data_IF_863341856163
#
_entry.id   IF_863341856163
#
_cell.length_a   1.000
_cell.length_b   1.000
_cell.length_c   1.000
_cell.angle_alpha   90.00
_cell.angle_beta   90.00
_cell.angle_gamma   90.00
#
_symmetry.space_group_name_H-M   'P 1'
#
loop_
_entity.id
_entity.type
_entity.pdbx_description
1 polymer ?
#
# COMPACT_ATOMS: atom_id res chain seq x y z
N UNK A 1 -18.93 -28.31 -2.87
CA UNK A 1 -18.98 -28.10 -3.60
C UNK A 1 -18.80 -26.31 -2.71
N UNK A 2 -17.71 -25.82 -3.23
CA UNK A 2 -17.36 -24.60 -1.77
C UNK A 2 -15.89 -23.74 -2.71
N UNK A 3 -15.66 -22.98 -3.80
CA UNK A 3 -14.97 -22.54 -4.56
C UNK A 3 -14.68 -21.06 -3.57
N UNK A 4 -13.22 -21.04 -3.20
CA UNK A 4 -13.13 -20.58 -2.51
C UNK A 4 -12.72 -19.32 -3.44
N UNK A 5 -13.17 -18.00 -3.20
CA UNK A 5 -13.34 -16.84 -4.33
C UNK A 5 -11.36 -16.44 -4.80
N UNK A 6 -10.86 -16.50 -5.26
CA UNK A 6 -9.61 -16.49 -5.49
C UNK A 6 -9.30 -14.80 -5.60
N UNK A 7 -7.72 -14.14 -5.12
CA UNK A 7 -8.41 -12.90 -5.43
C UNK A 7 -8.45 -12.29 -6.36
N UNK A 8 -9.04 -12.95 -7.74
CA UNK A 8 -9.28 -12.49 -8.94
C UNK A 8 -10.69 -11.38 -8.78
N UNK A 9 -11.34 -11.88 -7.90
CA UNK A 9 -12.95 -11.59 -7.53
C UNK A 9 -13.24 -10.13 -7.28
N UNK A 10 -12.58 -9.59 -7.19
CA UNK A 10 -12.71 -7.79 -6.29
C UNK A 10 -12.38 -7.14 -6.19
N UNK A 11 -11.51 -6.48 -7.66
CA UNK A 11 -10.97 -5.24 -7.72
C UNK A 11 -12.51 -4.39 -8.62
N UNK A 12 -12.47 -3.19 -8.30
CA UNK A 12 -13.64 -2.57 -9.02
C UNK A 12 -12.76 -1.78 -10.33
N UNK A 13 -12.99 -1.79 -11.10
CA UNK A 13 -12.88 -1.45 -12.64
C UNK A 13 -12.73 0.37 -12.76
N UNK A 14 -13.90 0.62 -12.07
CA UNK A 14 -14.11 1.53 -12.16
C UNK A 14 -12.83 3.00 -10.82
N UNK A 15 -12.15 2.01 -10.23
CA UNK A 15 -10.98 2.59 -9.78
C UNK A 15 -9.84 2.64 -9.98
N UNK A 16 -9.68 2.09 -11.39
CA UNK A 16 -8.58 1.87 -11.97
C UNK A 16 -9.06 2.58 -13.72
N UNK A 17 -7.40 3.13 -13.71
CA UNK A 17 -7.25 3.56 -15.26
C UNK A 17 -5.81 3.55 -15.28
N UNK A 18 -5.82 2.84 -16.87
CA UNK A 18 -3.82 2.72 -17.13
C UNK A 18 -4.30 3.85 -18.71
N UNK A 19 -2.69 4.08 -18.74
CA UNK A 19 -2.38 4.88 -19.95
C UNK A 19 -2.38 3.88 -21.78
N UNK A 20 -3.02 2.75 -21.50
CA UNK A 20 -3.30 2.02 -22.53
C UNK A 20 -3.61 0.04 -21.70
N UNK A 21 -4.98 -0.62 -22.84
CA UNK A 21 -5.28 -1.19 -22.44
C UNK A 21 -4.48 -2.73 -22.79
N UNK A 22 -3.17 -2.50 -23.18
CA UNK A 22 -2.18 -3.69 -23.07
C UNK A 22 -1.81 -3.54 -21.63
N UNK A 23 -1.38 -2.23 -21.18
CA UNK A 23 -0.79 -2.14 -19.74
C UNK A 23 -2.02 -2.34 -18.97
N UNK A 24 -3.24 -2.39 -18.99
CA UNK A 24 -3.98 -2.91 -17.68
C UNK A 24 -4.19 -4.17 -17.71
N UNK A 25 -3.87 -4.87 -19.02
CA UNK A 25 -4.35 -6.17 -19.39
C UNK A 25 -2.75 -7.00 -18.32
N UNK A 26 -1.48 -6.05 -18.82
CA UNK A 26 -0.16 -6.60 -18.21
C UNK A 26 0.02 -6.71 -16.56
N UNK A 27 -0.71 -5.70 -16.15
CA UNK A 27 -0.73 -5.62 -14.62
C UNK A 27 -2.37 -6.17 -13.99
N UNK A 28 -3.21 -6.84 -14.92
CA UNK A 28 -4.43 -7.15 -14.48
C UNK A 28 -3.84 -8.25 -13.14
N UNK A 29 -4.28 -8.60 -12.03
CA UNK A 29 -4.16 -9.12 -11.04
C UNK A 29 -2.56 -8.73 -9.90
N UNK A 30 -2.13 -7.81 -10.47
CA UNK A 30 -0.64 -7.34 -10.11
C UNK A 30 -1.08 -6.10 -9.48
N UNK A 31 -1.63 -5.43 -9.82
CA UNK A 31 -2.74 -3.54 -9.46
C UNK A 31 -3.75 -3.86 -9.09
N UNK A 32 -4.30 -3.68 -7.84
CA UNK A 32 -5.66 -3.82 -7.70
C UNK A 32 -6.05 -3.06 -6.49
N UNK A 33 -7.36 -2.21 -6.84
CA UNK A 33 -8.36 -1.90 -5.80
C UNK A 33 -9.31 -2.03 -6.02
N UNK A 34 -10.07 -2.02 -4.10
CA UNK A 34 -11.17 -2.71 -3.94
C UNK A 34 -12.00 -1.33 -3.10
N UNK A 35 -13.30 -0.90 -3.13
CA UNK A 35 -14.13 0.08 -2.53
C UNK A 35 -14.83 -0.24 -1.88
N UNK A 36 -15.03 0.43 -0.89
CA UNK A 36 -15.76 -0.05 0.24
C UNK A 36 -15.38 -1.29 1.22
N UNK A 37 -13.85 -1.37 1.10
CA UNK A 37 -13.16 -2.92 1.81
C UNK A 37 -13.45 -2.40 3.46
N UNK A 38 -13.49 -1.13 3.82
CA UNK A 38 -13.51 -0.89 5.14
C UNK A 38 -14.86 0.08 5.50
N UNK A 39 -15.76 -0.56 6.09
CA UNK A 39 -17.12 0.36 6.22
C UNK A 39 -16.76 1.30 7.12
N UNK A 40 -17.84 2.64 7.06
CA UNK A 40 -17.78 3.66 7.77
C UNK A 40 -17.37 3.70 9.62
N UNK A 41 -18.23 2.93 10.18
CA UNK A 41 -17.40 2.17 11.55
C UNK A 41 -16.59 1.71 11.79
N UNK A 42 -16.16 0.93 10.76
CA UNK A 42 -14.69 -0.05 10.92
C UNK A 42 -13.67 0.61 11.33
N UNK A 43 -14.04 2.33 10.19
CA UNK A 43 -12.56 2.87 9.57
C UNK A 43 -12.49 3.85 10.94
N UNK A 44 -14.00 4.59 11.73
CA UNK A 44 -13.67 5.07 12.81
C UNK A 44 -13.20 4.28 14.17
N UNK A 45 -13.34 2.70 14.13
CA UNK A 45 -12.76 2.24 15.19
C UNK A 45 -11.15 1.42 14.80
N UNK A 46 -10.78 1.68 13.37
CA UNK A 46 -9.67 1.76 13.22
C UNK A 46 -8.64 3.11 13.64
N UNK A 47 -9.01 4.00 12.87
CA UNK A 47 -8.60 5.70 13.46
C UNK A 47 -9.27 5.70 14.92
N UNK A 48 -9.76 5.40 15.85
CA UNK A 48 -9.47 5.55 17.46
C UNK A 48 -7.94 4.66 17.63
N UNK A 49 -7.68 3.32 16.90
CA UNK A 49 -6.99 2.71 17.72
C UNK A 49 -5.38 2.96 17.17
N UNK A 50 -5.30 3.70 15.84
CA UNK A 50 -3.90 4.00 15.63
C UNK A 50 -3.68 5.38 16.03
N UNK A 51 -4.74 6.26 16.26
CA UNK A 51 -4.75 8.11 16.39
C UNK A 51 -3.74 8.26 17.48
N UNK A 52 -3.53 7.49 18.98
CA UNK A 52 -2.79 8.20 19.75
C UNK A 52 -1.29 7.59 19.78
N UNK A 53 -0.68 7.01 18.83
CA UNK A 53 0.34 6.30 18.23
C UNK A 53 0.48 7.60 17.25
N UNK A 54 -0.43 8.03 16.31
CA UNK A 54 0.17 9.52 15.19
C UNK A 54 0.37 10.73 16.23
N UNK A 55 -0.54 11.13 17.20
CA UNK A 55 -0.26 12.41 17.76
C UNK A 55 0.97 12.68 19.11
N UNK A 56 1.87 11.47 19.19
CA UNK A 56 2.87 11.40 19.56
C UNK A 56 4.39 12.03 18.56
N UNK A 57 3.87 11.47 17.34
CA UNK A 57 4.87 12.42 16.17
C UNK A 57 4.12 13.82 15.60
N UNK A 58 5.19 14.58 15.20
CA UNK A 58 4.97 15.68 15.04
C UNK A 58 4.99 15.32 13.22
N UNK A 59 4.49 16.40 12.22
CA UNK A 59 4.37 16.42 11.04
C UNK A 59 6.15 16.93 10.70
N UNK A 60 6.39 16.25 9.94
CA UNK A 60 8.00 16.33 9.43
C UNK A 60 7.42 16.66 7.80
N UNK A 61 8.24 18.06 7.69
CA UNK A 61 7.94 18.80 6.15
C UNK A 61 8.58 17.53 5.43
N UNK A 62 10.36 17.20 5.53
CA UNK A 62 10.83 16.68 4.53
C UNK A 62 11.48 15.34 4.97
N UNK A 63 11.90 14.08 4.41
CA UNK A 63 12.79 12.89 4.92
C UNK A 63 13.71 12.97 3.75
N UNK A 64 15.13 12.09 4.29
CA UNK A 64 16.52 12.43 3.76
C UNK A 64 16.13 12.10 1.99
N UNK A 65 15.02 11.34 1.84
CA UNK A 65 15.00 10.78 0.52
C UNK A 65 14.13 11.68 -0.23
N UNK A 66 13.64 12.84 -0.22
CA UNK A 66 12.71 13.57 -0.22
C UNK A 66 11.33 12.92 -0.89
N UNK A 67 11.04 11.41 -0.28
CA UNK A 67 9.86 10.53 -0.89
C UNK A 67 8.56 10.89 -0.24
N UNK A 68 8.74 11.85 1.39
CA UNK A 68 7.54 12.28 1.88
C UNK A 68 7.68 13.49 2.57
N UNK A 69 6.55 14.04 2.09
CA UNK A 69 6.20 15.38 3.09
C UNK A 69 4.72 15.94 3.52
N UNK A 70 5.18 16.40 4.52
CA UNK A 70 3.83 17.17 4.97
C UNK A 70 3.03 16.00 5.89
N UNK A 71 3.85 14.82 6.57
CA UNK A 71 3.34 13.38 7.06
C UNK A 71 3.59 13.30 8.44
N UNK A 72 3.32 12.04 9.36
CA UNK A 72 3.70 11.80 10.28
C UNK A 72 3.49 10.41 10.01
N UNK A 73 4.02 9.63 10.84
CA UNK A 73 3.93 7.81 10.75
C UNK A 73 4.36 7.15 11.99
N UNK A 74 4.12 6.10 12.03
CA UNK A 74 4.38 4.98 13.35
C UNK A 74 4.43 3.43 12.61
N UNK A 75 4.76 2.53 13.46
CA UNK A 75 4.78 1.55 12.85
C UNK A 75 3.75 0.87 14.47
N UNK A 76 2.77 -0.14 13.92
CA UNK A 76 1.12 -0.52 15.02
C UNK A 76 1.27 -1.75 14.95
N UNK A 77 1.36 -2.74 16.13
CA UNK A 77 0.48 -3.97 15.93
C UNK A 77 -0.54 -3.68 16.25
N UNK A 78 -1.90 -3.86 15.34
CA UNK A 78 -3.39 -3.88 15.31
C UNK A 78 -3.87 -4.98 16.29
N UNK A 79 -3.81 -4.43 17.57
CA UNK A 79 -4.56 -5.40 18.56
C UNK A 79 -6.14 -5.48 19.28
N UNK A 80 -6.50 -3.72 18.32
CA UNK A 80 -7.92 -4.03 18.96
C UNK A 80 -8.81 -4.88 17.55
N UNK A 81 -10.10 -4.64 17.85
CA UNK A 81 -11.18 -6.17 17.66
C UNK A 81 -11.62 -5.46 15.98
N UNK A 82 -11.57 -3.95 15.31
CA UNK A 82 -11.62 -3.68 14.18
C UNK A 82 -9.90 -4.40 13.92
N UNK A 83 -8.94 -3.80 13.82
CA UNK A 83 -7.91 -3.81 13.68
C UNK A 83 -7.40 -5.22 13.60
N UNK A 84 -7.86 -6.27 14.23
CA UNK A 84 -7.31 -7.83 14.14
C UNK A 84 -8.36 -8.21 12.88
N UNK A 85 -9.51 -7.90 12.92
CA UNK A 85 -10.14 -8.44 12.27
C UNK A 85 -9.75 -7.73 10.35
N UNK A 86 -9.34 -6.43 10.15
CA UNK A 86 -8.68 -6.15 9.08
C UNK A 86 -7.36 -6.86 8.79
N UNK A 87 -6.48 -7.30 9.71
CA UNK A 87 -5.45 -8.33 9.50
C UNK A 87 -5.87 -9.43 8.87
N UNK A 88 -6.84 -9.95 9.30
CA UNK A 88 -7.27 -11.33 8.79
C UNK A 88 -7.85 -10.96 7.69
N UNK A 89 -8.60 -10.05 7.17
CA UNK A 89 -9.15 -9.80 5.66
C UNK A 89 -8.28 -9.40 4.70
N UNK A 90 -7.57 -9.14 5.59
CA UNK A 90 -6.02 -8.30 3.92
C UNK A 90 -5.26 -9.42 3.83
N UNK A 91 -4.95 -10.41 4.84
CA UNK A 91 -3.90 -11.32 4.26
C UNK A 91 -4.15 -12.27 3.13
N UNK A 92 -5.63 -12.33 3.09
CA UNK A 92 -5.23 -13.45 1.18
C UNK A 92 -4.52 -12.25 0.66
N UNK A 93 -4.58 -11.25 0.46
CA UNK A 93 -3.95 -10.51 -0.75
C UNK A 93 -2.64 -11.38 -0.64
N UNK A 94 -1.74 -11.63 0.11
CA UNK A 94 -0.44 -11.97 0.07
C UNK A 94 -0.71 -13.22 -0.06
N UNK A 95 0.72 -14.29 -0.30
CA UNK A 95 0.91 -15.76 -0.68
C UNK A 95 1.11 -16.41 0.81
N UNK A 96 0.62 -17.21 0.71
CA UNK A 96 0.05 -17.86 1.96
C UNK A 96 1.60 -18.53 2.57
N UNK A 97 2.69 -18.67 2.15
CA UNK A 97 3.96 -18.67 2.35
C UNK A 97 4.55 -17.68 3.13
N UNK A 98 4.16 -16.40 3.11
CA UNK A 98 5.05 -14.92 2.83
C UNK A 98 3.40 -13.92 3.63
N UNK A 99 2.85 -14.30 4.43
CA UNK A 99 1.82 -13.44 5.18
C UNK A 99 2.13 -11.82 5.53
N UNK A 100 1.42 -10.83 5.56
CA UNK A 100 1.64 -9.63 6.35
C UNK A 100 2.58 -9.55 7.69
N UNK A 101 3.15 -8.72 7.93
CA UNK A 101 3.76 -8.30 8.88
C UNK A 101 2.65 -8.19 9.82
N UNK A 102 2.77 -8.39 11.14
CA UNK A 102 1.71 -8.18 12.23
C UNK A 102 1.40 -7.26 12.57
N UNK A 103 2.96 -5.70 12.29
CA UNK A 103 2.37 -4.64 12.36
C UNK A 103 1.78 -3.86 11.10
N UNK A 104 0.81 -3.35 10.81
CA UNK A 104 1.00 -1.97 10.01
C UNK A 104 1.70 -0.93 10.07
N UNK A 105 2.14 0.06 9.07
CA UNK A 105 3.06 1.33 8.46
C UNK A 105 1.78 2.12 9.14
N UNK A 106 1.47 2.84 9.71
CA UNK A 106 0.56 3.92 10.00
C UNK A 106 1.12 5.18 9.41
N UNK A 107 0.70 6.01 8.08
CA UNK A 107 1.08 7.23 7.26
C UNK A 107 -0.20 8.01 7.95
N UNK A 108 0.08 9.11 8.06
CA UNK A 108 -0.67 9.94 7.98
C UNK A 108 0.28 11.27 7.56
N UNK A 109 -0.77 11.82 6.53
CA UNK A 109 -0.48 12.82 5.82
C UNK A 109 -1.85 13.99 5.64
N UNK A 110 -0.71 15.65 6.00
CA UNK A 110 -1.58 16.51 5.58
C UNK A 110 -2.81 16.50 4.40
N UNK A 111 -3.79 17.60 4.48
CA UNK A 111 -4.24 18.10 2.93
C UNK A 111 -3.21 18.31 1.59
N UNK A 112 -1.85 19.24 1.99
CA UNK A 112 -1.16 18.90 1.39
C UNK A 112 0.12 18.40 1.33
N UNK A 113 0.06 17.18 1.80
CA UNK A 113 1.13 16.26 2.31
C UNK A 113 1.09 15.73 1.31
N UNK A 114 2.01 14.58 0.77
CA UNK A 114 2.27 14.06 -1.05
C UNK A 114 3.41 12.87 -0.30
N UNK A 115 3.56 11.66 -1.27
CA UNK A 115 4.30 10.74 -1.58
C UNK A 115 4.95 10.81 -2.89
N UNK A 116 5.99 11.11 -2.85
CA UNK A 116 6.60 11.27 -4.38
C UNK A 116 6.95 9.97 -5.06
N UNK A 117 7.17 10.09 -5.78
CA UNK A 117 7.51 8.56 -6.90
C UNK A 117 8.54 7.39 -6.32
N UNK A 118 8.43 6.70 -5.53
CA UNK A 118 9.39 5.54 -5.55
C UNK A 118 8.83 4.25 -5.12
N UNK A 119 10.11 3.18 -5.15
CA UNK A 119 9.77 1.91 -4.96
C UNK A 119 10.67 1.66 -3.28
N UNK A 120 9.26 0.46 -2.95
CA UNK A 120 9.79 -0.06 -1.49
C UNK A 120 11.02 -0.58 -1.31
N UNK A 121 11.60 -0.63 -0.76
CA UNK A 121 13.18 -1.38 -0.47
C UNK A 121 12.67 -2.25 -0.30
N UNK A 122 13.57 -3.56 -1.35
CA UNK A 122 13.46 -4.85 -1.55
C UNK A 122 14.29 -5.67 -0.64
N UNK A 123 15.40 -4.89 0.78
CA UNK A 123 15.50 -5.18 1.62
C UNK A 123 14.71 -5.48 2.97
N UNK A 124 13.73 -4.71 2.72
CA UNK A 124 12.38 -4.24 3.85
C UNK A 124 11.31 -4.75 3.41
N UNK A 125 10.62 -4.66 2.53
CA UNK A 125 9.53 -4.95 1.95
C UNK A 125 9.51 -6.07 0.41
N UNK A 126 8.83 -6.85 1.03
CA UNK A 126 8.60 -8.31 0.33
C UNK A 126 8.16 -7.99 -1.08
N UNK A 127 7.09 -9.28 -1.48
CA UNK A 127 6.42 -9.14 -2.62
C UNK A 127 5.09 -8.44 -3.08
N UNK A 128 4.48 -8.32 -1.74
CA UNK A 128 3.28 -7.39 -1.70
C UNK A 128 3.21 -6.58 -0.41
N UNK A 129 2.28 -5.43 -0.94
CA UNK A 129 1.87 -3.85 -0.56
C UNK A 129 1.06 -4.02 -0.61
N UNK A 130 0.09 -4.11 0.31
CA UNK A 130 -1.26 -3.72 0.68
C UNK A 130 -2.01 -2.63 1.44
N UNK A 131 -2.37 -1.56 1.20
CA UNK A 131 -2.69 -0.24 1.76
C UNK A 131 -4.16 -0.43 2.07
N UNK A 132 -4.79 0.46 2.77
CA UNK A 132 -6.34 0.80 3.25
C UNK A 132 -6.38 2.10 3.77
N UNK A 133 -6.98 3.14 2.66
CA UNK A 133 -7.24 4.51 3.33
C UNK A 133 -7.95 4.89 3.69
N UNK A 134 -7.72 5.61 4.51
CA UNK A 134 -8.90 6.21 5.75
C UNK A 134 -8.93 8.21 4.90
N UNK A 135 -9.95 8.47 6.10
CA UNK A 135 -9.90 10.24 6.29
C UNK A 135 -11.11 10.56 4.56
N UNK A 136 -9.70 10.91 3.54
CA UNK A 136 -10.43 11.74 2.43
C UNK A 136 -9.28 11.11 1.14
N UNK A 137 -10.28 11.25 -0.10
CA UNK A 137 -9.46 10.17 -0.91
C UNK A 137 -8.59 10.66 -2.01
N UNK A 138 -7.83 9.86 -2.50
CA UNK A 138 -6.35 10.40 -2.97
C UNK A 138 -6.04 9.37 -4.47
N UNK A 139 -5.61 9.93 -5.23
CA UNK A 139 -4.79 9.12 -6.13
C UNK A 139 -3.90 8.63 -6.16
N UNK A 140 -3.29 7.36 -6.21
CA UNK A 140 -2.18 6.21 -6.43
C UNK A 140 -1.83 6.25 -7.78
N UNK A 141 -0.44 7.03 -8.06
CA UNK A 141 0.04 7.01 -9.40
C UNK A 141 0.81 5.79 -9.29
N UNK A 142 0.95 4.99 -10.51
CA UNK A 142 1.99 3.82 -10.66
C UNK A 142 2.69 4.25 -12.05
N UNK A 143 3.86 4.37 -12.13
CA UNK A 143 4.86 4.82 -13.16
C UNK A 143 5.81 4.15 -13.57
N UNK A 144 5.41 3.60 -15.07
CA UNK A 144 6.74 2.38 -15.04
C UNK A 144 8.49 2.93 -14.91
N UNK A 145 9.14 2.22 -14.84
CA UNK A 145 10.77 2.60 -14.18
C UNK A 145 11.24 2.72 -15.85
N UNK A 146 11.07 1.52 -17.25
CA UNK A 146 11.36 1.62 -17.84
C UNK A 146 10.82 2.62 -19.31
N UNK A 147 9.28 3.11 -19.02
CA UNK A 147 8.83 3.63 -20.10
C UNK A 147 7.52 4.83 -19.19
N UNK A 148 8.34 6.30 -19.49
CA UNK A 148 7.27 6.78 -18.70
C UNK A 148 6.01 7.13 -19.27
N UNK A 149 5.97 6.83 -20.33
CA UNK A 149 4.20 6.70 -21.00
C UNK A 149 3.68 5.22 -20.44
N UNK A 150 3.73 4.53 -19.67
CA UNK A 150 3.36 3.24 -19.24
C UNK A 150 2.91 3.90 -18.04
N UNK A 151 1.79 4.26 -17.34
CA UNK A 151 1.02 4.71 -15.97
C UNK A 151 -0.23 4.41 -15.92
N UNK A 152 -0.39 3.58 -14.75
CA UNK A 152 -1.91 3.23 -14.42
C UNK A 152 -2.21 4.32 -12.86
N UNK A 153 -3.58 4.37 -12.65
CA UNK A 153 -4.04 5.41 -11.67
C UNK A 153 -5.04 4.20 -10.78
N UNK A 154 -4.71 4.97 -9.49
CA UNK A 154 -5.90 3.76 -8.57
C UNK A 154 -6.65 5.06 -7.92
N UNK A 155 -7.97 5.14 -7.83
CA UNK A 155 -8.38 6.36 -6.96
C UNK A 155 -8.83 5.16 -5.87
N UNK A 156 -8.05 5.95 -4.65
CA UNK A 156 -8.16 5.51 -3.16
C UNK A 156 -8.91 6.20 -2.58
N UNK A 157 -10.42 6.01 -2.48
CA UNK A 157 -11.31 6.31 -1.73
C UNK A 157 -11.45 6.24 -0.22
N UNK A 158 -12.01 6.95 1.00
CA UNK A 158 -12.32 6.17 2.00
C UNK A 158 -12.59 5.19 2.19
N UNK A 159 -12.09 3.95 3.24
CA UNK A 159 -12.15 2.64 3.21
C UNK A 159 -11.80 1.88 1.68
N UNK A 160 -11.12 2.02 0.99
CA UNK A 160 -10.63 1.39 -0.06
C UNK A 160 -9.64 0.62 0.57
N UNK A 161 -9.10 -0.33 -0.46
CA UNK A 161 -8.11 -1.56 0.07
C UNK A 161 -7.43 -1.18 -1.83
N UNK A 162 -6.14 -1.20 -1.66
CA UNK A 162 -5.03 -1.30 -2.74
C UNK A 162 -4.32 -2.59 -2.09
N UNK A 163 -4.13 -2.98 -3.67
CA UNK A 163 -2.76 -4.63 -3.31
C UNK A 163 -1.67 -4.27 -4.53
N UNK A 164 -0.89 -4.10 -4.71
CA UNK A 164 0.26 -3.77 -5.34
C UNK A 164 1.73 -5.27 -5.19
N UNK A 165 1.71 -6.12 -6.39
CA UNK A 165 2.52 -7.21 -6.34
C UNK A 165 3.30 -7.68 -7.24
N UNK A 166 3.88 -8.17 -7.69
CA UNK A 166 5.00 -8.48 -8.82
C UNK A 166 5.02 -7.60 -9.82
N UNK A 167 5.41 -6.99 -11.00
CA UNK A 167 5.86 -6.22 -11.73
C UNK A 167 5.20 -4.78 -10.89
N UNK A 168 3.85 -4.62 -10.88
CA UNK A 168 3.27 -2.99 -10.06
C UNK A 168 4.26 -2.91 -8.80
N UNK A 169 4.28 -3.99 -7.74
CA UNK A 169 5.69 -3.43 -7.09
C UNK A 169 6.85 -3.26 -7.17
N UNK A 170 7.72 -3.73 -8.08
CA UNK A 170 8.68 -4.08 -8.59
C UNK A 170 9.03 -2.91 -9.61
N UNK A 171 8.36 -3.10 -10.63
CA UNK A 171 8.93 -2.51 -12.18
C UNK A 171 8.31 -0.84 -12.52
N UNK A 172 7.67 -0.15 -11.10
CA UNK A 172 6.72 1.00 -11.42
C UNK A 172 6.82 1.62 -10.13
N UNK A 173 7.42 2.92 -10.25
CA UNK A 173 7.61 3.67 -9.07
C UNK A 173 5.77 3.99 -8.24
N UNK A 174 5.60 4.08 -7.30
CA UNK A 174 4.37 4.37 -6.60
C UNK A 174 4.28 5.90 -5.96
N UNK A 175 3.12 6.82 -6.02
CA UNK A 175 2.94 7.86 -5.65
C UNK A 175 1.74 8.44 -5.15
N UNK A 176 1.34 9.12 -4.31
CA UNK A 176 0.62 9.80 -3.95
C UNK A 176 0.23 11.30 -4.37
N UNK A 177 -0.08 11.26 -5.32
CA UNK A 177 -0.44 12.62 -5.95
C UNK A 177 -0.82 14.33 -4.85
N UNK A 178 0.33 14.83 -5.31
CA UNK A 178 -0.52 16.33 -4.22
C UNK A 178 -1.81 17.05 -5.07
N UNK A 179 -1.96 17.62 -4.23
CA UNK A 179 -3.75 18.76 -4.36
C UNK A 179 -3.33 19.02 -5.97
N UNK A 180 -2.62 19.54 -5.79
CA UNK A 180 -2.48 20.50 -7.33
C UNK A 180 -2.58 19.54 -8.63
N UNK A 181 -2.21 18.06 -8.60
CA UNK A 181 -2.18 16.97 -9.65
C UNK A 181 -2.90 16.05 -9.32
N UNK A 182 -3.97 16.41 -8.23
CA UNK A 182 -4.58 14.80 -8.09
C UNK A 182 -6.13 15.06 -8.65
N UNK A 183 -5.71 14.05 -10.13
CA UNK A 183 -7.05 14.13 -10.77
C UNK A 183 -6.90 12.61 -11.09
N UNK A 184 -8.46 12.18 -11.44
CA UNK A 184 -8.65 10.73 -11.79
C UNK A 184 -9.39 11.03 -12.91
N UNK A 185 -9.13 10.47 -14.06
CA UNK A 185 -10.34 10.40 -14.92
C UNK A 185 -10.21 11.92 -15.48
N UNK A 186 -9.72 13.36 -15.70
CA UNK A 186 -9.91 14.14 -15.65
C UNK A 186 -10.74 14.79 -14.28
N UNK A 187 -11.33 13.84 -13.69
CA UNK A 187 -12.16 14.60 -12.51
C UNK A 187 -11.07 15.01 -11.40
N UNK A 188 -11.59 16.12 -11.08
CA UNK A 188 -10.09 16.90 -9.39
C UNK A 188 -11.10 15.75 -8.54
N UNK A 189 -9.93 15.53 -7.45
CA UNK A 189 -9.99 14.52 -6.61
C UNK A 189 -9.22 15.64 -5.01
N UNK A 190 -10.13 16.26 -4.55
CA UNK A 190 -9.68 17.36 -3.84
C UNK A 190 -8.98 16.36 -2.35
N UNK A 191 -7.66 16.39 -1.82
CA UNK A 191 -6.99 16.22 -1.20
C UNK A 191 -7.48 16.94 0.40
N UNK A 192 -7.40 15.56 1.46
CA UNK A 192 -7.69 16.10 2.88
C UNK A 192 -6.40 15.68 4.04
N UNK A 193 -6.89 16.06 5.05
CA UNK A 193 -6.14 14.62 5.73
C UNK A 193 -6.30 13.14 5.39
N UNK A 194 -5.28 12.44 5.02
CA UNK A 194 -5.23 11.22 4.94
C UNK A 194 -4.36 9.88 5.64
N UNK A 195 -5.13 9.37 6.31
CA UNK A 195 -5.23 8.22 7.25
C UNK A 195 -4.77 6.72 6.49
N UNK A 196 -3.72 6.02 5.99
CA UNK A 196 -3.72 4.79 5.51
C UNK A 196 -2.68 3.65 6.55
N UNK A 197 -3.37 2.64 6.56
CA UNK A 197 -2.97 1.29 7.27
C UNK A 197 -2.45 0.62 5.99
N UNK A 198 -0.90 0.79 5.98
CA UNK A 198 0.14 0.10 5.02
C UNK A 198 0.74 -1.59 5.52
N UNK A 199 0.39 -2.54 5.28
CA UNK A 199 0.93 -3.73 5.04
C UNK A 199 1.89 -4.31 4.52
N UNK A 200 2.68 -5.24 4.93
CA UNK A 200 3.96 -5.36 3.78
C UNK A 200 4.53 -6.69 4.38
N UNK A 201 4.63 -7.89 3.44
CA UNK A 201 5.63 -8.74 3.69
C UNK A 201 6.99 -9.00 3.76
N UNK A 202 7.51 -9.67 4.85
CA UNK A 202 9.00 -9.78 4.82
C UNK A 202 9.55 -10.61 3.18
N UNK A 203 10.49 -10.26 2.84
CA UNK A 203 11.29 -10.17 1.76
C UNK A 203 11.72 -11.64 1.68
N UNK A 204 12.01 -12.27 0.86
CA UNK A 204 12.73 -13.64 0.21
C UNK A 204 14.08 -13.80 1.42
N UNK A 205 13.66 -14.50 2.74
CA UNK A 205 14.82 -14.61 3.77
C UNK A 205 15.93 -15.18 2.07
N UNK A 206 17.12 -14.66 2.30
CA UNK A 206 18.41 -15.88 1.88
C UNK A 206 18.10 -16.83 2.26
N UNK A 207 18.89 -18.15 1.67
CA UNK A 207 19.05 -19.51 1.81
C UNK A 207 19.79 -19.32 3.46
N UNK A 208 19.55 -19.87 4.72
CA UNK A 208 20.43 -19.88 5.05
C UNK A 208 21.66 -20.62 4.23
N UNK A 209 23.06 -20.02 4.13
CA UNK A 209 24.36 -20.71 3.78
C UNK A 209 24.31 -21.89 4.73
N UNK A 210 24.31 -23.30 4.16
CA UNK A 210 24.85 -24.76 4.90
C UNK A 210 25.97 -23.86 5.85
N UNK A 211 25.98 -24.10 6.74
CA UNK A 211 27.02 -23.85 7.71
C UNK A 211 28.60 -24.47 7.13
N UNK A 212 29.30 -23.36 7.32
CA UNK A 212 30.33 -23.79 6.70
C UNK A 212 31.13 -24.17 7.40
N UNK A 213 31.80 -25.61 6.50
CA UNK A 213 32.19 -26.45 7.78
C UNK A 213 33.69 -25.78 8.54
N UNK A 214 33.99 -25.98 9.73
CA UNK A 214 35.06 -25.39 10.38
C UNK A 214 36.30 -25.85 9.14
N UNK A 215 37.53 -25.29 9.66
CA UNK A 215 38.79 -24.89 8.74
C UNK A 215 39.37 -26.58 9.67
N UNK A 216 39.67 -26.90 8.57
CA UNK A 216 40.14 -28.09 8.95
C UNK A 216 41.68 -28.17 9.68
N UNK A 217 41.77 -28.91 10.87
CA UNK A 217 42.85 -28.48 11.44
C UNK A 217 44.01 -29.31 10.88
N UNK A 218 45.30 -28.63 10.86
CA UNK A 218 46.48 -29.22 10.05
C UNK A 218 47.65 -28.62 11.08
#
# INVERSE_FOLDING_TARGET
>A
AGGGLGPEAEADPALLRASSPELARRLRGLALVRGGFVSEGEAVELLREVEPGLRRGRYQSDHWDRAITGYRETERGLRGGAGRALLLRVTPAFPAGRPPRPSAHVLDLLPGGRVGPHVDSVKFCGCTIAGVSLLSPSVLRLQSLRDPQDWLELLLEPGSLYVLRGAARYEFTHEILPDEQSFFGGLRVPRGRRVALIFRNDPPGENPQPPRDPPGTV
#
